data_IF_808904342115
#
_entry.id   IF_808904342115
#
_cell.length_a   1.000
_cell.length_b   1.000
_cell.length_c   1.000
_cell.angle_alpha   90.00
_cell.angle_beta   90.00
_cell.angle_gamma   90.00
#
_symmetry.space_group_name_H-M   'P 1'
#
loop_
_entity.id
_entity.type
_entity.pdbx_description
1 polymer ?
#
# COMPACT_ATOMS: atom_id res chain seq x y z
N UNK A 1 -24.76 -16.03 56.36
CA UNK A 1 -24.54 -16.81 55.47
C UNK A 1 -25.03 -16.07 53.94
N UNK A 2 -24.20 -15.35 53.86
CA UNK A 2 -24.19 -14.05 52.24
C UNK A 2 -23.53 -14.80 51.44
N UNK A 3 -25.05 -14.65 50.35
CA UNK A 3 -24.84 -15.36 49.15
C UNK A 3 -25.04 -14.04 48.15
N UNK A 4 -23.83 -13.27 47.31
CA UNK A 4 -24.39 -12.74 46.38
C UNK A 4 -22.82 -12.88 45.41
N UNK A 5 -23.43 -13.59 44.63
CA UNK A 5 -22.50 -14.38 42.99
C UNK A 5 -21.40 -12.75 42.89
N UNK A 6 -20.39 -13.15 42.90
CA UNK A 6 -19.28 -12.39 42.30
C UNK A 6 -19.70 -12.12 40.59
N UNK A 7 -20.08 -10.76 40.45
CA UNK A 7 -20.53 -10.18 39.21
C UNK A 7 -19.42 -10.17 38.33
N UNK A 8 -18.69 -11.50 37.21
CA UNK A 8 -17.67 -11.23 36.37
C UNK A 8 -17.77 -10.72 35.52
N UNK A 9 -17.15 -9.31 35.24
CA UNK A 9 -17.32 -8.21 34.65
C UNK A 9 -16.62 -9.47 33.23
N UNK A 10 -17.34 -9.57 32.32
CA UNK A 10 -16.55 -10.46 31.37
C UNK A 10 -16.71 -9.23 30.35
N UNK A 11 -15.41 -8.41 31.00
CA UNK A 11 -14.70 -7.55 29.54
C UNK A 11 -14.44 -8.30 28.90
N UNK A 12 -15.19 -8.27 27.76
CA UNK A 12 -14.61 -8.47 25.71
C UNK A 12 -13.60 -7.56 25.97
N UNK A 13 -12.33 -8.79 26.11
CA UNK A 13 -10.80 -8.03 25.47
C UNK A 13 -11.39 -8.62 23.97
N UNK A 14 -11.43 -7.57 23.55
CA UNK A 14 -11.55 -7.54 21.85
C UNK A 14 -10.10 -7.48 21.52
N UNK A 15 -9.49 -8.93 21.43
CA UNK A 15 -8.20 -9.13 21.37
C UNK A 15 -7.98 -9.21 19.72
N UNK A 16 -7.77 -8.07 19.65
CA UNK A 16 -7.46 -7.14 18.22
C UNK A 16 -6.27 -8.33 18.08
N UNK A 17 -6.98 -9.56 17.23
CA UNK A 17 -5.52 -10.33 16.72
C UNK A 17 -5.27 -9.74 15.74
N UNK A 18 -4.32 -8.91 15.51
CA UNK A 18 -3.27 -8.48 14.97
C UNK A 18 -2.65 -9.65 14.26
N UNK A 19 -3.53 -10.21 13.10
CA UNK A 19 -2.88 -10.75 12.20
C UNK A 19 -1.76 -10.22 12.04
N UNK A 20 -0.28 -10.58 12.21
CA UNK A 20 0.66 -10.13 11.88
C UNK A 20 0.93 -10.74 10.70
N UNK A 21 0.35 -9.63 9.67
CA UNK A 21 0.53 -9.69 8.48
C UNK A 21 2.19 -9.66 8.07
N UNK A 22 2.68 -10.66 7.90
CA UNK A 22 3.79 -11.16 7.30
C UNK A 22 4.56 -9.94 6.96
N UNK A 23 5.43 -9.26 7.15
CA UNK A 23 5.77 -8.36 6.20
C UNK A 23 5.91 -7.91 4.95
N UNK A 24 5.33 -7.83 4.17
CA UNK A 24 5.78 -9.05 2.62
C UNK A 24 6.67 -7.65 2.16
N UNK A 25 7.59 -8.47 2.75
CA UNK A 25 8.73 -8.14 1.61
C UNK A 25 9.04 -6.46 0.88
N UNK A 26 8.75 -5.52 1.35
CA UNK A 26 9.36 -4.37 0.64
C UNK A 26 10.64 -4.68 0.14
N UNK A 27 11.03 -5.24 -0.95
CA UNK A 27 12.23 -5.21 -1.61
C UNK A 27 11.66 -5.81 -3.35
N UNK A 28 10.95 -6.05 -3.80
CA UNK A 28 10.83 -6.30 -4.89
C UNK A 28 10.04 -5.04 -5.86
N UNK A 29 11.31 -4.22 -6.79
CA UNK A 29 11.13 -2.94 -7.72
C UNK A 29 9.93 -3.56 -8.62
N UNK A 30 9.12 -3.84 -8.29
CA UNK A 30 8.01 -4.22 -9.66
C UNK A 30 7.49 -3.13 -10.32
N UNK A 31 8.01 -2.87 -11.08
CA UNK A 31 7.86 -2.06 -12.45
C UNK A 31 6.22 -1.38 -12.64
N UNK A 32 5.37 -1.96 -11.81
CA UNK A 32 4.11 -1.62 -11.79
C UNK A 32 3.78 -0.94 -11.01
N UNK A 33 4.54 -1.41 -10.08
CA UNK A 33 4.14 -0.13 -8.50
C UNK A 33 4.60 1.05 -8.91
N UNK A 34 6.39 1.35 -9.80
CA UNK A 34 6.60 2.46 -10.29
C UNK A 34 5.85 3.18 -11.06
N UNK A 35 5.08 2.74 -12.50
CA UNK A 35 4.30 3.03 -13.36
C UNK A 35 3.12 3.42 -12.51
N UNK A 36 2.46 3.21 -11.46
CA UNK A 36 1.71 3.32 -10.44
C UNK A 36 1.83 4.88 -9.70
N UNK A 37 2.63 4.44 -9.38
CA UNK A 37 3.94 5.79 -8.40
C UNK A 37 3.43 7.19 -9.42
N UNK A 38 3.84 7.05 -10.40
CA UNK A 38 4.19 8.02 -11.81
C UNK A 38 2.44 8.38 -12.03
N UNK A 39 1.46 7.66 -12.41
CA UNK A 39 0.54 7.73 -12.44
C UNK A 39 -0.26 8.95 -11.85
N UNK A 40 0.08 8.26 -10.60
CA UNK A 40 -0.71 9.09 -9.14
C UNK A 40 0.14 10.66 -9.29
N UNK A 41 1.51 10.70 -9.48
CA UNK A 41 1.99 12.11 -9.44
C UNK A 41 1.66 12.97 -10.67
N UNK A 42 0.62 12.39 -11.67
CA UNK A 42 0.27 13.37 -12.82
C UNK A 42 -0.96 13.68 -12.04
N UNK A 43 -1.78 13.14 -11.36
CA UNK A 43 -3.17 13.65 -10.60
C UNK A 43 -3.19 14.14 -9.17
N UNK A 44 -2.43 14.22 -8.43
CA UNK A 44 -1.64 14.71 -7.34
C UNK A 44 -1.64 16.27 -8.30
N UNK A 45 -2.53 17.24 -7.34
CA UNK A 45 -2.35 18.61 -7.47
C UNK A 45 -1.20 19.52 -6.73
N UNK A 46 -0.76 18.80 -5.92
CA UNK A 46 0.64 18.92 -5.30
C UNK A 46 2.09 18.94 -5.77
N UNK A 47 1.26 18.30 -6.88
CA UNK A 47 2.93 17.98 -7.92
C UNK A 47 3.53 18.70 -8.93
N UNK A 48 4.43 19.44 -8.77
CA UNK A 48 5.07 20.46 -9.73
C UNK A 48 4.27 19.99 -11.46
N UNK A 49 4.54 21.23 -11.82
CA UNK A 49 4.49 20.77 -13.38
C UNK A 49 6.09 20.26 -14.07
N UNK A 50 6.87 20.23 -13.19
CA UNK A 50 8.16 19.55 -13.92
C UNK A 50 8.12 18.22 -13.43
N UNK A 51 7.39 17.90 -12.48
CA UNK A 51 7.21 16.85 -11.79
C UNK A 51 6.33 15.83 -12.67
N UNK A 52 5.35 16.48 -12.99
CA UNK A 52 4.39 15.72 -13.82
C UNK A 52 4.85 15.59 -15.44
N UNK A 53 5.43 16.71 -15.81
CA UNK A 53 5.99 16.44 -17.21
C UNK A 53 7.11 14.98 -16.94
N UNK A 54 8.44 14.87 -15.89
CA UNK A 54 8.85 13.48 -15.64
C UNK A 54 8.26 12.15 -15.81
N UNK A 55 7.19 12.18 -14.92
CA UNK A 55 5.99 11.06 -14.48
C UNK A 55 6.01 10.88 -15.51
N UNK A 56 5.55 11.54 -17.05
CA UNK A 56 4.39 11.18 -17.97
C UNK A 56 5.76 10.89 -18.71
N UNK A 57 7.36 11.20 -18.99
CA UNK A 57 8.08 10.64 -19.82
C UNK A 57 8.74 9.32 -19.47
N UNK A 58 8.67 9.03 -17.90
CA UNK A 58 9.01 7.52 -17.18
C UNK A 58 7.87 6.74 -17.67
N UNK A 59 6.89 7.11 -17.53
CA UNK A 59 5.51 5.87 -18.15
C UNK A 59 5.61 5.40 -19.33
N UNK A 60 5.61 6.07 -20.06
CA UNK A 60 5.96 6.13 -21.82
C UNK A 60 7.12 5.57 -22.20
N UNK A 61 8.53 5.63 -21.41
CA UNK A 61 9.20 4.64 -21.92
C UNK A 61 9.37 3.44 -21.44
N UNK A 62 8.32 3.18 -20.03
CA UNK A 62 8.19 1.99 -19.41
C UNK A 62 7.70 0.94 -19.91
N UNK A 63 6.41 1.80 -20.49
CA UNK A 63 5.48 0.97 -21.52
C UNK A 63 6.00 0.52 -22.40
N UNK A 64 7.59 1.17 -23.00
CA UNK A 64 7.61 1.05 -24.87
C UNK A 64 8.73 -0.44 -24.13
N UNK A 65 9.24 -0.54 -22.82
CA UNK A 65 10.46 -1.45 -22.67
C UNK A 65 9.88 -2.89 -21.96
N UNK A 66 8.04 -2.62 -21.78
CA UNK A 66 7.77 -3.97 -21.05
C UNK A 66 7.27 -4.81 -22.74
N UNK A 67 7.31 -4.09 -23.71
CA UNK A 67 6.73 -4.85 -24.73
C UNK A 67 8.17 -4.96 -25.75
N UNK A 68 9.60 -4.57 -25.68
CA UNK A 68 10.48 -5.81 -25.96
C UNK A 68 10.78 -6.78 -25.67
N UNK A 69 10.63 -6.76 -24.47
CA UNK A 69 10.90 -7.99 -24.03
C UNK A 69 9.91 -9.89 -23.87
N UNK A 70 9.31 -9.64 -24.61
CA UNK A 70 8.65 -10.71 -24.87
C UNK A 70 8.91 -11.14 -26.42
N UNK A 71 10.04 -12.04 -26.23
CA UNK A 71 10.48 -12.78 -27.36
C UNK A 71 10.71 -14.37 -27.21
#
# INVERSE_FOLDING_TARGET
MFGTRRRAHHDTHHASATTTRKPRFWHRRDKDRIAGGYKAALTNPNTTHQGRKHAKHELRKMERYSHVLQY
#
